data_IF_748154633003
#
_entry.id   IF_748154633003
#
_cell.length_a   1.000
_cell.length_b   1.000
_cell.length_c   1.000
_cell.angle_alpha   90.00
_cell.angle_beta   90.00
_cell.angle_gamma   90.00
#
_symmetry.space_group_name_H-M   'P 1'
#
loop_
_entity.id
_entity.type
_entity.pdbx_description
1 polymer ?
#
# COMPACT_ATOMS: atom_id res chain seq x y z
N UNK A 1 21.22 -1.11 -55.29
CA UNK A 1 21.24 -0.10 -54.63
C UNK A 1 20.44 -0.60 -53.14
N UNK A 2 21.09 -1.18 -52.43
CA UNK A 2 20.64 -1.41 -50.49
C UNK A 2 19.93 -0.73 -49.97
N UNK A 3 18.85 -0.51 -49.52
CA UNK A 3 18.72 0.14 -48.35
C UNK A 3 18.60 -0.37 -46.95
N UNK A 4 19.15 -0.33 -46.43
CA UNK A 4 20.03 -1.01 -44.98
C UNK A 4 18.86 -0.34 -43.69
N UNK A 5 17.56 -1.26 -43.41
CA UNK A 5 17.37 -1.10 -42.34
C UNK A 5 17.77 -1.37 -41.29
N UNK A 6 18.18 -0.81 -40.34
CA UNK A 6 18.51 -0.47 -38.78
C UNK A 6 17.72 -0.95 -37.95
N UNK A 7 17.69 -2.06 -37.52
CA UNK A 7 17.27 -2.78 -37.03
C UNK A 7 17.68 -2.28 -35.14
N UNK A 8 16.39 -1.48 -34.43
CA UNK A 8 16.96 -1.17 -32.69
C UNK A 8 16.04 -2.19 -31.99
N UNK A 9 17.90 -2.64 -31.74
CA UNK A 9 17.20 -3.60 -30.36
C UNK A 9 16.54 -3.15 -29.10
N UNK A 10 15.20 -4.05 -28.37
CA UNK A 10 14.53 -3.48 -27.53
C UNK A 10 15.73 -3.92 -26.19
N UNK A 11 15.25 -3.01 -24.93
CA UNK A 11 16.02 -3.87 -23.59
C UNK A 11 15.58 -4.95 -23.31
N UNK A 12 16.77 -5.94 -23.27
CA UNK A 12 16.68 -7.40 -22.44
C UNK A 12 15.74 -7.09 -20.95
N UNK A 13 14.43 -7.66 -20.60
CA UNK A 13 13.90 -7.72 -19.33
C UNK A 13 14.52 -8.88 -18.41
N UNK A 14 15.03 -9.30 -17.63
CA UNK A 14 15.39 -10.08 -17.12
C UNK A 14 14.06 -11.20 -16.98
N UNK A 15 14.27 -12.68 -17.27
CA UNK A 15 12.86 -13.65 -17.23
C UNK A 15 13.68 -13.88 -15.43
N UNK A 16 12.16 -14.27 -14.94
CA UNK A 16 12.18 -14.69 -13.46
C UNK A 16 12.12 -16.52 -13.87
N UNK A 17 13.18 -16.74 -13.37
CA UNK A 17 12.98 -18.42 -13.60
C UNK A 17 12.44 -19.09 -12.63
N UNK A 18 11.43 -19.32 -12.40
CA UNK A 18 10.38 -20.87 -11.64
C UNK A 18 11.34 -22.07 -11.46
N UNK A 19 12.25 -21.43 -10.28
CA UNK A 19 12.51 -23.21 -9.71
C UNK A 19 11.31 -23.98 -8.86
N UNK A 20 11.09 -24.64 -9.73
CA UNK A 20 10.32 -26.05 -9.10
C UNK A 20 10.79 -26.50 -7.58
N UNK A 21 9.90 -26.41 -6.73
CA UNK A 21 9.90 -27.19 -5.52
C UNK A 21 9.89 -28.51 -5.44
N UNK A 22 10.47 -29.39 -5.41
CA UNK A 22 10.65 -31.07 -5.46
C UNK A 22 9.98 -31.26 -4.18
N UNK A 23 9.16 -32.22 -3.99
CA UNK A 23 9.10 -33.30 -3.23
C UNK A 23 9.83 -33.99 -2.41
N UNK A 24 10.49 -34.61 -1.48
CA UNK A 24 10.89 -35.32 -0.82
C UNK A 24 10.69 -35.67 0.10
N UNK A 25 9.24 -37.00 0.86
CA UNK A 25 9.24 -38.03 1.91
C UNK A 25 10.66 -38.36 1.66
N UNK A 26 10.98 -38.34 3.18
CA UNK A 26 11.64 -39.90 3.64
C UNK A 26 11.99 -39.80 4.73
N UNK A 27 11.41 -41.15 5.79
CA UNK A 27 10.70 -41.56 6.97
C UNK A 27 11.94 -42.20 7.57
N UNK A 28 11.86 -42.25 8.65
CA UNK A 28 12.48 -43.48 9.60
C UNK A 28 13.19 -42.48 10.70
N UNK A 29 13.24 -42.74 12.14
CA UNK A 29 14.22 -42.95 12.77
C UNK A 29 13.61 -42.48 14.34
N UNK A 30 12.82 -44.22 15.29
CA UNK A 30 13.02 -44.41 16.50
C UNK A 30 12.81 -43.37 17.56
N UNK A 31 11.55 -43.79 18.58
CA UNK A 31 11.88 -44.27 19.79
C UNK A 31 13.02 -44.54 20.38
N UNK A 32 13.55 -43.62 21.59
CA UNK A 32 13.20 -44.09 23.54
C UNK A 32 12.81 -43.53 24.65
N UNK A 33 12.62 -44.20 25.08
CA UNK A 33 11.67 -43.85 26.38
C UNK A 33 12.44 -43.29 27.26
N UNK A 34 11.76 -42.69 28.43
CA UNK A 34 12.25 -42.45 30.03
C UNK A 34 11.63 -41.65 30.67
N UNK A 35 10.68 -41.98 31.32
CA UNK A 35 9.84 -41.79 32.66
C UNK A 35 10.68 -41.16 33.33
N UNK A 36 10.70 -40.30 34.27
CA UNK A 36 11.23 -39.94 35.57
C UNK A 36 10.17 -38.84 36.66
N UNK A 37 9.32 -39.74 37.46
CA UNK A 37 8.42 -39.48 38.54
C UNK A 37 9.33 -38.63 39.72
N UNK A 38 9.20 -37.43 40.15
CA UNK A 38 9.93 -36.54 41.34
C UNK A 38 8.95 -35.92 41.75
N UNK A 39 7.70 -36.26 42.91
CA UNK A 39 7.33 -35.90 43.85
C UNK A 39 7.92 -34.77 44.65
N UNK A 40 7.94 -33.41 44.69
CA UNK A 40 7.78 -32.64 46.06
C UNK A 40 6.93 -31.72 46.46
N UNK A 41 6.53 -31.99 47.55
CA UNK A 41 5.34 -31.40 48.49
C UNK A 41 6.24 -30.19 48.45
N UNK A 42 5.87 -29.09 48.74
CA UNK A 42 6.07 -27.89 49.50
C UNK A 42 4.76 -26.63 49.75
N UNK A 43 4.01 -27.01 50.79
CA UNK A 43 3.05 -25.84 50.98
C UNK A 43 3.79 -24.66 51.44
N UNK A 44 3.24 -23.32 50.92
CA UNK A 44 3.03 -22.41 51.47
C UNK A 44 1.83 -21.54 51.33
N UNK A 45 1.22 -21.04 52.42
CA UNK A 45 -0.06 -19.96 52.30
C UNK A 45 -0.01 -18.94 52.33
N UNK A 46 -0.03 -18.31 51.39
CA UNK A 46 0.17 -16.59 50.97
C UNK A 46 -1.81 -16.46 50.63
N UNK A 47 -2.54 -16.05 51.18
CA UNK A 47 -3.88 -15.04 50.54
C UNK A 47 -3.90 -13.84 49.93
N UNK A 48 -4.29 -14.33 48.71
CA UNK A 48 -4.10 -13.62 47.77
C UNK A 48 -5.88 -13.25 47.41
N UNK A 49 -6.48 -12.28 47.01
CA UNK A 49 -7.72 -11.66 46.78
C UNK A 49 -8.15 -12.56 45.39
N UNK A 50 -9.04 -13.64 45.07
CA UNK A 50 -8.76 -13.69 43.56
C UNK A 50 -10.18 -13.16 43.07
N UNK A 51 -9.41 -12.12 42.46
CA UNK A 51 -10.49 -11.39 41.43
C UNK A 51 -10.74 -12.60 40.02
N UNK A 52 -11.82 -12.45 40.51
CA UNK A 52 -12.47 -14.07 38.70
C UNK A 52 -11.76 -13.77 37.42
N UNK A 53 -11.29 -14.51 36.74
CA UNK A 53 -10.85 -13.82 35.29
C UNK A 53 -12.01 -13.43 34.28
N UNK A 54 -12.64 -14.11 34.79
CA UNK A 54 -14.02 -13.85 33.74
C UNK A 54 -14.52 -12.27 33.83
N UNK A 55 -14.04 -11.45 33.72
CA UNK A 55 -14.70 -10.19 33.81
C UNK A 55 -13.90 -8.96 33.63
N UNK A 56 -12.60 -10.25 33.28
CA UNK A 56 -11.46 -9.10 32.52
C UNK A 56 -11.74 -9.46 30.96
N UNK A 57 -11.50 -10.59 30.55
CA UNK A 57 -12.25 -10.76 28.90
C UNK A 57 -13.66 -10.37 28.17
N UNK A 58 -14.70 -9.82 29.44
CA UNK A 58 -15.51 -9.07 28.92
C UNK A 58 -15.51 -7.78 28.58
N UNK A 59 -14.98 -6.88 29.62
CA UNK A 59 -14.46 -5.71 29.54
C UNK A 59 -13.30 -5.14 28.48
N UNK A 60 -12.55 -6.06 28.25
CA UNK A 60 -11.67 -6.11 26.94
C UNK A 60 -12.67 -6.26 25.57
N UNK A 61 -13.28 -6.88 25.43
CA UNK A 61 -14.28 -7.49 24.69
C UNK A 61 -15.11 -5.92 23.69
N UNK A 62 -15.82 -5.39 25.20
CA UNK A 62 -16.33 -3.99 24.96
C UNK A 62 -15.69 -3.16 24.10
N UNK A 63 -14.73 -2.41 24.73
CA UNK A 63 -13.51 -1.56 24.17
C UNK A 63 -13.08 -1.81 22.66
N UNK A 64 -13.46 -3.09 22.37
CA UNK A 64 -12.53 -3.58 20.78
C UNK A 64 -13.48 -2.88 19.77
N UNK A 65 -14.92 -2.65 19.81
CA UNK A 65 -15.33 -2.57 18.79
C UNK A 65 -15.67 -1.08 18.98
N UNK A 66 -16.35 -0.43 17.95
CA UNK A 66 -16.67 0.94 17.83
C UNK A 66 -17.66 0.80 16.77
N UNK A 67 -19.09 1.86 16.77
CA UNK A 67 -20.25 1.94 15.85
C UNK A 67 -19.33 3.11 14.69
N UNK A 68 -19.31 2.95 13.26
CA UNK A 68 -18.78 4.75 12.56
C UNK A 68 -20.06 5.49 12.35
N UNK A 69 -19.57 6.43 12.55
CA UNK A 69 -19.87 7.79 12.28
C UNK A 69 -20.89 7.72 10.86
N UNK A 70 -21.46 8.54 10.71
CA UNK A 70 -22.06 8.79 9.20
C UNK A 70 -20.91 9.43 8.11
N UNK A 71 -20.42 10.03 8.80
CA UNK A 71 -18.97 10.63 7.55
C UNK A 71 -17.62 9.57 7.42
N UNK A 72 -17.46 8.34 8.54
CA UNK A 72 -16.78 7.46 8.23
C UNK A 72 -17.84 5.97 7.87
N UNK A 73 -18.77 6.23 7.56
CA UNK A 73 -19.50 5.13 6.55
C UNK A 73 -19.63 5.64 5.35
N UNK A 74 -20.03 7.05 5.06
CA UNK A 74 -20.18 7.93 3.75
C UNK A 74 -18.28 7.69 2.93
N UNK A 75 -17.27 7.92 4.06
CA UNK A 75 -15.70 7.29 3.38
C UNK A 75 -15.89 5.93 3.14
N UNK A 76 -16.16 4.78 3.75
CA UNK A 76 -16.39 3.66 3.62
C UNK A 76 -17.05 3.27 2.36
N UNK A 77 -18.13 4.05 1.92
CA UNK A 77 -19.33 3.66 0.86
C UNK A 77 -18.04 4.32 -0.39
N UNK A 78 -17.66 5.62 -0.43
CA UNK A 78 -16.25 5.92 -1.74
C UNK A 78 -15.38 4.75 -1.86
N UNK A 79 -14.46 4.63 -0.60
CA UNK A 79 -13.64 3.62 -1.13
C UNK A 79 -14.54 2.28 -1.33
N UNK A 80 -15.40 1.62 -1.56
CA UNK A 80 -16.05 0.57 -1.71
C UNK A 80 -17.03 0.77 -2.86
N UNK A 81 -17.27 1.79 -3.39
CA UNK A 81 -18.12 2.30 -4.58
C UNK A 81 -17.59 2.99 -5.75
N UNK A 82 -15.86 3.46 -5.20
CA UNK A 82 -15.46 4.20 -6.42
C UNK A 82 -15.19 2.83 -7.47
N UNK A 83 -15.18 2.76 -8.96
CA UNK A 83 -14.39 2.55 -9.34
C UNK A 83 -13.27 2.16 -9.77
N UNK A 84 -12.71 0.95 -9.63
CA UNK A 84 -10.97 1.15 -9.84
C UNK A 84 -10.53 -0.32 -10.84
N UNK A 85 -9.68 0.26 -11.63
CA UNK A 85 -8.77 -0.31 -13.20
C UNK A 85 -7.67 -1.43 -12.14
N UNK A 86 -8.24 -2.78 -12.59
CA UNK A 86 -7.20 -4.46 -12.36
C UNK A 86 -6.65 -4.32 -13.34
N UNK A 87 -5.52 -3.93 -14.05
CA UNK A 87 -5.06 -4.57 -15.02
C UNK A 87 -3.90 -5.72 -15.58
N UNK A 88 -4.87 -6.52 -16.60
CA UNK A 88 -3.78 -7.52 -16.90
C UNK A 88 -2.93 -7.59 -18.12
N UNK A 89 -1.60 -8.33 -17.98
CA UNK A 89 -0.90 -8.37 -18.11
C UNK A 89 -0.92 -8.98 -20.41
N UNK A 90 -0.03 -8.41 -20.56
CA UNK A 90 0.05 -8.58 -22.11
C UNK A 90 -1.05 -7.84 -22.61
N UNK A 91 -2.12 -8.72 -23.62
CA UNK A 91 -3.27 -8.48 -24.33
C UNK A 91 -4.38 -8.72 -23.83
N UNK A 92 -4.29 -8.75 -22.30
CA UNK A 92 -5.79 -8.80 -21.75
C UNK A 92 -6.14 -7.63 -21.38
N UNK A 93 -7.54 -7.27 -20.88
CA UNK A 93 -8.30 -6.17 -21.04
C UNK A 93 -8.14 -6.04 -19.47
N UNK A 94 -7.93 -3.97 -19.38
CA UNK A 94 -8.43 -3.74 -18.20
C UNK A 94 -9.84 -3.76 -17.74
N UNK A 95 -9.78 -4.49 -16.24
CA UNK A 95 -11.08 -4.92 -15.86
C UNK A 95 -11.65 -3.56 -14.68
N UNK A 96 -12.66 -3.03 -14.71
CA UNK A 96 -13.47 -1.91 -14.43
C UNK A 96 -14.13 -2.63 -13.16
N UNK A 97 -14.08 -2.65 -11.90
CA UNK A 97 -14.55 -3.40 -11.11
C UNK A 97 -14.36 -2.28 -9.88
N UNK A 98 -15.96 -2.58 -9.02
CA UNK A 98 -16.28 -1.83 -7.31
C UNK A 98 -15.72 -2.98 -7.14
N UNK A 99 -14.81 -2.51 -5.30
CA UNK A 99 -14.73 -3.26 -4.69
C UNK A 99 -16.55 -4.06 -3.79
N UNK A 100 -17.18 -3.14 -3.41
CA UNK A 100 -18.41 -3.84 -3.39
C UNK A 100 -19.14 -5.29 -4.05
N UNK A 101 -19.02 -4.85 -5.63
CA UNK A 101 -19.29 -6.00 -6.15
C UNK A 101 -18.27 -7.23 -6.80
N UNK A 102 -16.99 -7.00 -6.41
CA UNK A 102 -15.92 -7.52 -6.52
C UNK A 102 -16.36 -8.86 -4.96
N UNK A 103 -16.59 -8.13 -3.89
CA UNK A 103 -16.77 -9.23 -2.57
C UNK A 103 -18.43 -9.79 -3.13
N UNK A 104 -19.19 -9.41 -3.15
CA UNK A 104 -20.19 -10.14 -4.04
C UNK A 104 -20.20 -11.17 -4.49
N UNK A 105 -19.27 -11.27 -6.05
CA UNK A 105 -19.43 -12.42 -6.68
C UNK A 105 -18.37 -13.47 -6.12
N UNK A 106 -17.22 -13.04 -5.13
CA UNK A 106 -16.20 -13.88 -4.58
C UNK A 106 -17.07 -14.40 -4.14
N UNK A 107 -18.09 -13.65 -2.27
CA UNK A 107 -18.46 -14.64 -1.96
C UNK A 107 -19.95 -15.60 -2.08
N UNK A 108 -20.71 -15.25 -3.48
CA UNK A 108 -21.73 -16.12 -3.69
C UNK A 108 -20.71 -17.57 -4.47
N UNK A 109 -19.28 -17.07 -5.13
CA UNK A 109 -19.31 -18.30 -5.73
C UNK A 109 -18.72 -19.06 -4.66
N UNK A 110 -17.89 -18.38 -3.35
CA UNK A 110 -17.31 -19.55 -2.06
C UNK A 110 -18.42 -20.07 -1.74
N UNK A 111 -19.40 -19.69 -1.41
CA UNK A 111 -20.68 -20.10 -0.60
C UNK A 111 -21.40 -21.34 -1.68
N UNK A 112 -21.30 -20.69 -2.83
CA UNK A 112 -21.39 -22.20 -3.92
C UNK A 112 -20.92 -23.19 -4.26
N UNK A 113 -19.44 -23.05 -3.96
CA UNK A 113 -17.89 -23.80 -3.82
C UNK A 113 -18.47 -24.38 -2.40
N UNK A 114 -19.49 -24.45 -1.64
CA UNK A 114 -19.56 -24.68 0.00
C UNK A 114 -17.93 -24.55 0.77
N UNK A 115 -17.74 -23.16 0.11
CA UNK A 115 -16.84 -22.71 1.22
C UNK A 115 -17.44 -21.52 2.01
N UNK A 116 -17.45 -22.09 3.62
CA UNK A 116 -18.34 -20.89 4.35
C UNK A 116 -17.11 -19.64 4.20
N UNK A 117 -18.67 -18.65 4.59
CA UNK A 117 -17.97 -16.96 4.91
C UNK A 117 -18.85 -16.57 6.20
N UNK A 118 -17.76 -16.09 6.91
CA UNK A 118 -18.33 -16.13 8.20
C UNK A 118 -18.66 -14.57 8.09
N UNK A 119 -17.89 -13.65 7.91
CA UNK A 119 -17.67 -12.15 7.82
C UNK A 119 -16.15 -11.82 6.32
N UNK A 120 -17.17 -10.50 5.88
CA UNK A 120 -15.84 -9.98 5.17
C UNK A 120 -15.68 -8.32 5.72
N UNK A 121 -14.61 -8.32 5.86
CA UNK A 121 -13.82 -7.26 6.62
C UNK A 121 -12.74 -6.41 5.64
N UNK A 122 -12.97 -4.83 5.37
CA UNK A 122 -11.96 -3.89 5.16
C UNK A 122 -10.47 -3.50 6.21
N UNK A 123 -9.17 -3.81 5.65
CA UNK A 123 -8.08 -3.99 6.78
C UNK A 123 -7.36 -2.91 6.00
N UNK A 124 -6.16 -2.79 6.95
CA UNK A 124 -5.29 -1.68 6.39
C UNK A 124 -5.17 -0.39 6.37
N UNK A 125 -4.57 -0.15 5.43
CA UNK A 125 -4.33 1.36 5.27
C UNK A 125 -5.84 2.38 4.90
N UNK A 126 -6.81 1.42 3.98
CA UNK A 126 -7.93 1.29 3.83
C UNK A 126 -8.51 1.47 4.76
N UNK A 127 -8.72 0.83 5.69
CA UNK A 127 -9.93 0.93 7.40
C UNK A 127 -9.43 1.98 7.82
N UNK A 128 -8.00 2.36 8.07
CA UNK A 128 -7.44 3.41 8.50
C UNK A 128 -7.71 4.98 8.45
N UNK A 129 -7.76 5.21 6.71
CA UNK A 129 -8.09 6.27 5.85
C UNK A 129 -9.80 6.12 6.09
N UNK A 130 -10.54 5.36 6.22
CA UNK A 130 -11.93 5.23 6.49
C UNK A 130 -12.44 5.91 8.29
N UNK A 131 -11.77 5.64 9.19
CA UNK A 131 -11.91 5.65 10.36
C UNK A 131 -10.82 7.65 10.76
N UNK A 132 -9.97 7.97 10.33
CA UNK A 132 -9.75 9.00 10.20
C UNK A 132 -10.35 10.03 10.44
N UNK A 133 -10.40 11.50 11.44
CA UNK A 133 -11.24 12.23 12.21
C UNK A 133 -11.32 13.36 10.85
N UNK A 134 -10.40 14.09 10.40
CA UNK A 134 -10.03 14.94 9.80
C UNK A 134 -8.87 14.98 8.49
N UNK A 135 -7.96 14.21 8.23
CA UNK A 135 -7.21 13.99 7.49
C UNK A 135 -7.46 12.60 6.40
N UNK A 136 -7.76 12.86 5.07
CA UNK A 136 -7.63 11.58 4.36
C UNK A 136 -6.27 10.77 4.33
N UNK A 137 -5.98 10.18 4.83
CA UNK A 137 -4.58 9.21 5.03
C UNK A 137 -4.85 8.83 3.33
N UNK A 138 -3.65 8.74 3.16
CA UNK A 138 -3.26 7.94 1.99
C UNK A 138 -3.25 6.61 2.36
N UNK A 139 -3.75 6.04 1.19
CA UNK A 139 -3.09 4.41 1.03
C UNK A 139 -3.09 4.09 -0.04
N UNK A 140 -2.33 3.11 -0.16
CA UNK A 140 -1.33 2.61 -1.12
C UNK A 140 -2.57 1.31 -1.82
N UNK A 141 -2.71 0.56 -0.47
CA UNK A 141 -3.50 -1.02 -0.88
C UNK A 141 -4.38 -1.01 -0.16
N UNK A 142 -5.65 -1.67 -1.13
CA UNK A 142 -7.03 -2.17 -0.38
C UNK A 142 -7.27 -3.47 0.20
N UNK A 143 -6.83 -4.10 1.54
CA UNK A 143 -7.05 -4.98 1.93
C UNK A 143 -8.12 -5.85 2.41
N UNK A 144 -8.59 -6.83 1.49
CA UNK A 144 -10.11 -7.41 1.99
C UNK A 144 -9.71 -8.67 2.89
N UNK A 145 -10.51 -8.83 3.83
CA UNK A 145 -10.34 -10.21 4.84
C UNK A 145 -11.43 -10.91 4.94
N UNK A 146 -11.48 -12.17 3.89
CA UNK A 146 -12.87 -13.05 4.04
C UNK A 146 -12.57 -14.16 5.27
N UNK A 147 -13.22 -13.82 6.72
CA UNK A 147 -13.09 -15.16 7.04
C UNK A 147 -13.43 -16.24 6.66
N UNK A 148 -13.01 -17.03 6.26
CA UNK A 148 -13.86 -18.66 5.56
C UNK A 148 -12.88 -20.17 6.95
N UNK A 149 -14.07 -20.70 6.41
CA UNK A 149 -13.17 -22.06 7.08
C UNK A 149 -12.36 -23.11 5.88
N UNK A 150 -11.14 -23.00 6.10
CA UNK A 150 -10.24 -23.94 5.75
C UNK A 150 -10.14 -25.15 6.10
N UNK A 151 -10.97 -25.90 6.39
CA UNK A 151 -10.38 -26.98 6.97
C UNK A 151 -9.41 -28.42 6.23
N UNK A 152 -9.81 -27.90 4.96
CA UNK A 152 -9.15 -29.43 4.43
C UNK A 152 -8.24 -28.66 3.00
N UNK A 153 -7.68 -29.03 2.61
CA UNK A 153 -6.73 -28.83 1.11
C UNK A 153 -7.23 -28.05 0.11
N UNK A 154 -8.40 -29.03 -0.31
CA UNK A 154 -9.43 -28.67 -1.35
C UNK A 154 -9.84 -27.25 -1.07
N UNK A 155 -10.36 -26.80 0.10
CA UNK A 155 -10.90 -25.50 0.94
C UNK A 155 -9.98 -24.52 -0.31
N UNK A 156 -8.52 -24.73 0.07
CA UNK A 156 -7.66 -23.47 -0.85
C UNK A 156 -8.64 -23.68 -1.94
N UNK A 157 -7.85 -24.55 -2.66
CA UNK A 157 -8.28 -24.59 -4.64
C UNK A 157 -9.83 -24.19 -4.54
N UNK A 158 -10.77 -24.16 -4.14
CA UNK A 158 -11.91 -23.79 -4.15
C UNK A 158 -11.74 -22.32 -3.84
N UNK A 159 -11.27 -22.21 -2.92
CA UNK A 159 -10.98 -20.76 -3.08
C UNK A 159 -10.34 -19.56 -4.02
N UNK A 160 -9.63 -20.46 -4.58
CA UNK A 160 -8.59 -20.02 -5.61
C UNK A 160 -9.33 -19.89 -6.83
N UNK A 161 -10.29 -20.91 -6.97
CA UNK A 161 -11.09 -21.36 -7.85
C UNK A 161 -12.41 -20.29 -7.89
N UNK A 162 -13.13 -19.75 -7.17
CA UNK A 162 -13.72 -19.03 -6.69
C UNK A 162 -13.54 -17.45 -7.29
N UNK A 163 -12.44 -17.17 -6.54
CA UNK A 163 -11.85 -16.04 -7.07
C UNK A 163 -11.09 -15.86 -8.34
N UNK A 164 -10.72 -16.65 -8.85
CA UNK A 164 -10.07 -16.66 -10.73
C UNK A 164 -11.62 -16.54 -11.43
N UNK A 165 -12.88 -17.48 -11.03
CA UNK A 165 -14.38 -17.20 -11.20
C UNK A 165 -15.00 -16.46 -11.37
N UNK A 166 -14.61 -15.56 -10.32
CA UNK A 166 -15.20 -13.85 -10.07
C UNK A 166 -14.67 -12.76 -10.56
N UNK A 167 -13.16 -13.11 -11.48
CA UNK A 167 -12.38 -12.24 -11.89
C UNK A 167 -13.03 -12.38 -13.36
N UNK A 168 -13.37 -13.84 -14.45
CA UNK A 168 -13.89 -13.84 -15.36
C UNK A 168 -15.31 -13.24 -15.29
N UNK A 169 -15.96 -12.74 -14.65
CA UNK A 169 -17.50 -12.50 -14.66
C UNK A 169 -16.96 -11.06 -15.50
N UNK A 170 -16.18 -10.50 -14.15
CA UNK A 170 -15.78 -9.09 -14.80
C UNK A 170 -15.09 -8.29 -16.10
N UNK A 171 -14.79 -9.82 -17.02
CA UNK A 171 -14.39 -9.14 -18.48
C UNK A 171 -15.48 -8.47 -19.19
N UNK A 172 -15.23 -7.38 -19.62
CA UNK A 172 -15.97 -6.88 -20.34
C UNK A 172 -16.84 -7.44 -21.88
N UNK A 173 -17.93 -7.07 -22.06
CA UNK A 173 -19.14 -7.66 -22.89
C UNK A 173 -18.13 -7.65 -24.60
N UNK A 174 -18.16 -8.33 -25.01
CA UNK A 174 -17.43 -8.96 -26.33
C UNK A 174 -16.43 -9.68 -26.37
N UNK A 175 -15.95 -10.12 -24.65
CA UNK A 175 -14.54 -10.59 -24.43
C UNK A 175 -15.15 -12.47 -24.74
N UNK A 176 -14.44 -13.78 -25.71
CA UNK A 176 -15.23 -14.83 -25.49
C UNK A 176 -15.03 -15.18 -24.22
N UNK A 177 -15.49 -15.71 -23.52
CA UNK A 177 -15.55 -16.31 -21.76
C UNK A 177 -15.42 -17.73 -21.41
N UNK A 178 -15.58 -18.40 -22.74
CA UNK A 178 -15.78 -19.97 -22.51
C UNK A 178 -14.02 -20.05 -23.47
N UNK A 179 -13.13 -19.41 -24.13
CA UNK A 179 -12.35 -20.14 -24.25
C UNK A 179 -11.13 -19.40 -23.35
N UNK A 180 -11.50 -18.88 -22.04
CA UNK A 180 -10.19 -18.44 -21.17
C UNK A 180 -10.23 -19.71 -19.83
N UNK A 181 -9.02 -20.43 -19.64
CA UNK A 181 -8.84 -21.01 -18.76
C UNK A 181 -8.71 -19.67 -16.79
N UNK A 182 -9.41 -20.53 -16.23
CA UNK A 182 -8.70 -19.51 -14.98
C UNK A 182 -6.90 -19.92 -14.70
N UNK A 183 -6.37 -20.81 -15.07
CA UNK A 183 -4.97 -20.29 -15.70
C UNK A 183 -4.79 -19.02 -16.20
N UNK A 184 -5.34 -19.03 -17.34
CA UNK A 184 -5.17 -17.50 -17.93
C UNK A 184 -5.26 -16.45 -16.96
N UNK A 185 -6.34 -16.54 -16.81
CA UNK A 185 -7.01 -15.54 -15.50
C UNK A 185 -5.93 -15.29 -14.53
N UNK A 186 -5.32 -15.98 -14.05
CA UNK A 186 -4.19 -16.30 -12.82
C UNK A 186 -3.20 -15.38 -13.57
N UNK A 187 -2.61 -15.81 -14.93
CA UNK A 187 -1.11 -15.65 -15.68
C UNK A 187 -1.34 -14.15 -15.84
N UNK A 188 -3.10 -13.45 -16.01
CA UNK A 188 -3.07 -12.14 -16.63
C UNK A 188 -3.50 -11.23 -15.40
N UNK A 189 -4.25 -11.56 -14.65
CA UNK A 189 -4.12 -10.49 -13.13
C UNK A 189 -4.25 -10.82 -11.87
N UNK A 190 -3.43 -11.47 -11.91
CA UNK A 190 -2.80 -12.34 -10.40
C UNK A 190 -1.51 -11.87 -10.20
N UNK A 191 -1.11 -10.65 -9.54
CA UNK A 191 0.73 -10.49 -8.85
C UNK A 191 1.20 -11.50 -8.33
N UNK A 192 0.44 -11.86 -6.91
CA UNK A 192 1.31 -12.68 -6.12
C UNK A 192 -0.19 -13.90 -5.39
N UNK A 193 0.19 -14.49 -5.46
CA UNK A 193 -0.80 -16.06 -4.36
C UNK A 193 0.11 -16.30 -3.50
N UNK A 194 -0.25 -16.24 -2.16
CA UNK A 194 0.45 -17.26 -1.13
C UNK A 194 -0.95 -17.96 -0.63
N UNK A 195 -0.33 -19.62 0.11
CA UNK A 195 -1.18 -19.87 0.81
C UNK A 195 -0.35 -20.53 2.03
N UNK A 196 -0.81 -20.48 3.04
CA UNK A 196 -0.05 -21.14 4.18
C UNK A 196 -1.25 -22.12 5.09
N UNK A 197 -0.41 -22.83 5.65
CA UNK A 197 -1.10 -24.21 6.35
C UNK A 197 -0.16 -24.44 7.20
N UNK A 198 0.67 -24.18 8.03
CA UNK A 198 1.42 -24.71 8.71
C UNK A 198 1.10 -23.60 9.81
N UNK A 199 0.23 -24.27 11.08
CA UNK A 199 -0.33 -23.10 12.15
C UNK A 199 -1.22 -22.31 12.18
N UNK A 200 -0.62 -21.07 10.89
CA UNK A 200 -1.54 -20.47 10.60
C UNK A 200 -2.47 -21.02 9.71
N UNK A 201 -3.77 -20.47 9.05
CA UNK A 201 -3.77 -20.94 8.29
C UNK A 201 -5.04 -19.83 6.89
N UNK A 202 -4.26 -19.56 6.25
CA UNK A 202 -4.77 -18.26 5.40
C UNK A 202 -4.60 -18.47 3.77
N UNK A 203 -4.89 -17.61 3.18
CA UNK A 203 -4.58 -17.43 1.69
C UNK A 203 -5.20 -16.31 1.31
N UNK A 204 -4.04 -16.08 0.11
CA UNK A 204 -3.76 -14.26 -0.45
C UNK A 204 -3.30 -14.51 -1.86
N UNK A 205 -4.81 -13.61 -2.53
CA UNK A 205 -4.17 -13.46 -4.36
C UNK A 205 -4.55 -12.09 -4.03
N UNK A 206 -3.40 -11.28 -4.28
CA UNK A 206 -3.16 -9.50 -4.82
C UNK A 206 -3.27 -10.02 -6.28
N UNK A 207 -4.31 -8.84 -6.40
CA UNK A 207 -4.82 -8.48 -7.88
C UNK A 207 -3.55 -7.64 -8.63
N UNK A 208 -3.39 -7.49 -9.77
CA UNK A 208 -2.30 -7.07 -10.95
C UNK A 208 -2.73 -5.23 -10.86
N UNK A 209 -1.90 -4.76 -10.29
CA UNK A 209 -2.06 -2.94 -10.37
C UNK A 209 -0.78 -2.41 -11.14
N UNK A 210 -1.28 -1.66 -12.33
CA UNK A 210 -0.05 -1.09 -13.41
C UNK A 210 0.29 0.09 -12.24
N UNK A 211 1.65 0.79 -12.97
CA UNK A 211 2.35 1.61 -11.61
C UNK A 211 2.20 2.10 -11.45
N UNK A 212 1.25 2.52 -10.97
CA UNK A 212 0.25 3.74 -10.36
C UNK A 212 -1.24 3.50 -10.08
N UNK A 213 -1.52 2.48 -9.59
CA UNK A 213 -2.88 2.15 -9.46
C UNK A 213 -2.69 1.28 -7.79
N UNK A 214 -3.84 1.71 -7.02
CA UNK A 214 -4.14 0.85 -5.98
C UNK A 214 -4.01 -0.41 -5.97
N UNK A 215 -3.20 -0.92 -5.08
CA UNK A 215 -3.48 -2.74 -4.88
C UNK A 215 -4.86 -3.15 -4.36
N UNK A 216 -5.34 -4.68 -4.70
CA UNK A 216 -6.20 -5.43 -4.13
C UNK A 216 -5.93 -6.59 -3.57
N UNK A 217 -5.73 -6.47 -1.95
CA UNK A 217 -5.50 -8.43 -1.75
C UNK A 217 -6.91 -8.56 -1.41
N UNK A 218 -6.68 -9.78 -1.58
CA UNK A 218 -7.77 -10.41 -1.21
C UNK A 218 -7.40 -11.88 -0.71
N UNK A 219 -7.24 -11.54 0.86
CA UNK A 219 -7.21 -12.49 2.17
C UNK A 219 -7.90 -13.57 2.70
N UNK A 220 -8.19 -14.95 2.71
CA UNK A 220 -8.87 -15.34 3.09
C UNK A 220 -8.53 -16.48 4.48
N UNK A 221 -8.92 -16.17 5.41
CA UNK A 221 -8.54 -16.35 6.78
C UNK A 221 -9.06 -17.26 7.50
N UNK A 222 -8.93 -18.59 7.67
CA UNK A 222 -9.50 -19.02 8.76
C UNK A 222 -8.70 -19.03 10.10
N UNK A 223 -7.88 -19.66 10.34
CA UNK A 223 -6.93 -18.83 11.84
C UNK A 223 -5.52 -17.96 10.98
N UNK A 224 -5.33 -16.53 11.62
CA UNK A 224 -4.25 -15.47 11.90
C UNK A 224 -3.69 -15.48 13.26
N UNK A 225 -2.51 -16.00 13.91
CA UNK A 225 -2.36 -15.60 14.71
C UNK A 225 -1.70 -13.75 14.99
N UNK A 226 -0.93 -13.35 13.78
CA UNK A 226 -0.59 -12.51 13.90
C UNK A 226 -1.10 -11.38 13.17
N UNK A 227 -2.14 -10.63 13.19
CA UNK A 227 -3.39 -10.03 13.01
C UNK A 227 -3.22 -8.46 12.72
N UNK A 228 -1.64 -7.92 13.55
CA UNK A 228 -1.27 -6.24 13.22
C UNK A 228 0.09 -6.56 13.32
N UNK A 229 0.46 -5.00 13.43
CA UNK A 229 2.26 -5.27 14.06
C UNK A 229 2.17 -3.92 14.95
N UNK A 230 1.54 -2.79 14.46
CA UNK A 230 1.02 -1.29 15.59
C UNK A 230 -0.33 -1.15 15.33
N UNK A 231 -0.35 0.01 16.62
CA UNK A 231 -1.79 0.01 16.76
C UNK A 231 -2.65 0.70 15.36
N UNK A 232 -1.99 1.72 14.45
CA UNK A 232 -2.54 2.51 13.81
C UNK A 232 -2.93 1.74 12.52
N UNK A 233 -2.25 0.39 11.89
CA UNK A 233 -2.74 -0.48 11.26
C UNK A 233 -3.61 -1.71 11.56
N UNK A 234 -3.76 -1.65 12.92
CA UNK A 234 -4.89 -2.71 13.47
C UNK A 234 -5.83 -2.46 13.31
N UNK A 235 -7.08 -2.01 12.23
CA UNK A 235 -8.25 -1.84 11.76
C UNK A 235 -8.92 -2.54 11.09
N UNK A 236 -9.97 -3.00 11.33
CA UNK A 236 -10.82 -3.47 10.32
C UNK A 236 -11.94 -3.55 10.48
N UNK A 237 -12.78 -3.07 9.21
CA UNK A 237 -14.29 -2.83 9.12
C UNK A 237 -15.19 -3.54 8.70
N UNK A 238 -15.82 -4.44 9.45
CA UNK A 238 -17.18 -5.05 8.93
C UNK A 238 -17.76 -4.82 8.35
N UNK A 239 -18.29 -5.11 7.17
CA UNK A 239 -18.35 -5.18 5.80
C UNK A 239 -20.52 -5.80 5.79
N UNK A 240 -20.19 -6.55 6.02
CA UNK A 240 -21.79 -7.28 5.98
C UNK A 240 -23.15 -6.40 6.20
N UNK A 241 -23.09 -5.69 7.54
CA UNK A 241 -24.32 -4.86 7.29
C UNK A 241 -24.28 -3.71 5.93
N UNK A 242 -22.98 -3.46 5.75
CA UNK A 242 -23.17 -2.49 4.63
C UNK A 242 -23.29 -3.02 3.28
N UNK A 243 -22.81 -4.43 3.06
CA UNK A 243 -23.26 -4.74 1.58
C UNK A 243 -24.97 -5.55 1.46
N UNK A 244 -25.11 -5.60 2.88
CA UNK A 244 -26.39 -5.99 2.58
C UNK A 244 -27.67 -4.81 2.66
N UNK A 245 -27.17 -3.73 3.03
CA UNK A 245 -27.76 -2.10 2.74
C UNK A 245 -28.03 -1.96 1.32
N UNK A 246 -26.72 -2.26 0.70
CA UNK A 246 -26.34 -1.75 -0.62
C UNK A 246 -27.23 -3.39 -1.68
N UNK A 247 -27.95 -4.06 -1.53
CA UNK A 247 -28.53 -4.97 -2.23
C UNK A 247 -30.16 -4.84 -1.96
N UNK A 248 -30.53 -4.15 -0.34
CA UNK A 248 -32.00 -4.15 0.05
C UNK A 248 -32.40 -2.49 -0.51
N UNK A 249 -31.47 -1.53 0.19
CA UNK A 249 -31.94 -0.29 0.34
C UNK A 249 -32.25 0.45 -1.38
N UNK A 250 -31.41 0.08 -2.17
CA UNK A 250 -32.27 1.22 -3.55
C UNK A 250 -31.89 2.28 -3.73
N UNK A 251 -31.20 2.89 -2.20
CA UNK A 251 -31.04 4.06 -2.35
C UNK A 251 -29.55 4.72 -1.85
N UNK A 252 -29.37 5.53 -2.16
CA UNK A 252 -28.01 6.40 -1.49
C UNK A 252 -27.76 6.22 -0.13
N UNK A 253 -26.98 6.62 0.47
CA UNK A 253 -26.51 6.57 1.74
C UNK A 253 -26.67 8.21 2.29
N UNK A 254 -27.41 8.69 2.80
CA UNK A 254 -27.55 9.62 3.01
C UNK A 254 -27.98 10.24 5.20
N UNK A 255 -27.42 11.20 5.77
CA UNK A 255 -27.28 11.37 7.20
C UNK A 255 -28.48 10.79 7.83
N UNK A 256 -29.35 10.96 7.14
CA UNK A 256 -30.39 10.25 7.46
C UNK A 256 -31.05 8.98 7.60
N UNK A 257 -29.98 8.04 6.27
CA UNK A 257 -30.39 6.90 5.81
C UNK A 257 -29.27 6.00 5.97
N UNK A 258 -28.70 5.71 6.73
CA UNK A 258 -27.29 5.00 6.51
C UNK A 258 -27.06 3.66 7.11
N UNK A 259 -26.15 2.13 7.17
CA UNK A 259 -26.53 1.43 7.69
C UNK A 259 -25.37 1.61 8.49
N UNK A 260 -25.73 0.62 9.90
CA UNK A 260 -25.09 0.52 10.99
C UNK A 260 -23.90 -0.19 10.61
N UNK A 261 -22.37 0.39 10.68
CA UNK A 261 -21.25 -0.25 10.54
C UNK A 261 -19.93 -0.41 11.64
N UNK A 262 -19.69 -1.27 12.04
CA UNK A 262 -18.99 -2.01 12.86
C UNK A 262 -17.18 -1.83 12.43
N UNK A 263 -16.49 -1.11 13.36
CA UNK A 263 -15.22 -1.22 13.42
C UNK A 263 -14.41 -1.82 14.45
N UNK A 264 -13.70 -2.69 14.09
CA UNK A 264 -13.04 -3.39 15.72
C UNK A 264 -11.43 -3.08 15.32
N UNK A 265 -10.98 -3.18 16.22
CA UNK A 265 -9.49 -3.18 16.14
C UNK A 265 -8.77 -4.51 17.06
N UNK A 266 -8.18 -4.72 16.26
CA UNK A 266 -7.03 -6.00 16.65
C UNK A 266 -6.02 -5.93 17.63
N UNK A 267 -6.01 -4.78 17.48
CA UNK A 267 -4.97 -4.03 18.99
C UNK A 267 -5.55 -4.21 20.40
N UNK A 268 -6.99 -4.03 20.75
CA UNK A 268 -7.55 -4.19 21.76
C UNK A 268 -8.35 -2.89 21.80
N UNK A 269 -8.04 -2.07 22.14
CA UNK A 269 -9.30 -0.79 22.88
C UNK A 269 -9.20 0.25 21.67
N UNK A 270 -10.36 0.21 20.98
CA UNK A 270 -10.14 0.35 19.49
C UNK A 270 -9.97 2.74 19.95
N UNK A 271 -10.77 2.70 21.14
CA UNK A 271 -10.33 4.72 21.28
C UNK A 271 -9.12 4.80 21.45
N UNK A 272 -8.13 3.55 22.13
CA UNK A 272 -7.01 3.95 22.30
C UNK A 272 -5.98 4.08 21.15
N UNK A 273 -6.13 3.20 19.97
CA UNK A 273 -5.82 2.50 18.24
C UNK A 273 -6.03 4.34 17.54
N UNK A 274 -7.47 4.75 17.85
CA UNK A 274 -7.78 6.09 17.19
C UNK A 274 -7.03 7.20 17.77
N UNK A 275 -6.80 7.08 19.28
CA UNK A 275 -5.86 8.34 19.46
C UNK A 275 -4.84 7.89 18.97
N UNK A 276 -3.72 6.54 18.84
CA UNK A 276 -2.51 7.02 18.30
C UNK A 276 -2.74 6.97 16.75
N UNK A 277 -3.52 7.05 15.84
CA UNK A 277 -3.81 7.41 14.79
C UNK A 277 -3.80 8.73 15.12
N UNK A 278 -5.04 9.43 15.34
CA UNK A 278 -4.95 10.70 15.21
C UNK A 278 -3.56 11.48 15.42
N UNK A 279 -3.03 11.02 16.79
CA UNK A 279 -1.48 11.23 17.23
C UNK A 279 -0.57 11.30 16.67
N UNK A 280 -0.60 10.61 15.72
CA UNK A 280 0.48 10.04 14.50
C UNK A 280 1.57 9.16 16.08
N UNK A 281 0.90 8.55 16.80
CA UNK A 281 1.79 7.30 17.69
C UNK A 281 2.08 6.23 17.36
N UNK A 282 3.10 5.81 17.70
CA UNK A 282 3.39 4.43 17.50
C UNK A 282 3.70 4.03 18.59
N UNK A 283 2.97 2.49 18.50
CA UNK A 283 2.53 1.56 19.78
C UNK A 283 2.24 0.10 19.33
N UNK A 284 2.58 -0.60 20.14
CA UNK A 284 2.56 -2.39 20.13
C UNK A 284 2.33 -2.93 21.19
N UNK A 285 1.43 -3.90 21.32
CA UNK A 285 1.10 -4.90 22.34
C UNK A 285 1.82 -6.15 22.68
N UNK A 286 2.42 -6.80 21.53
CA UNK A 286 2.70 -7.76 21.26
C UNK A 286 4.24 -7.71 20.44
N UNK A 287 5.09 -6.91 21.07
CA UNK A 287 6.47 -6.61 19.74
C UNK A 287 6.72 -8.26 20.10
N UNK A 288 7.09 -9.04 20.70
CA UNK A 288 7.76 -9.99 20.28
C UNK A 288 6.71 -10.97 19.19
N UNK A 289 5.84 -10.64 18.46
CA UNK A 289 5.28 -11.29 17.48
C UNK A 289 5.42 -10.50 15.77
N UNK A 290 5.85 -9.40 16.22
CA UNK A 290 6.30 -8.58 15.10
C UNK A 290 7.58 -9.28 14.23
N UNK A 291 7.65 -9.54 13.01
CA UNK A 291 8.86 -10.33 12.47
C UNK A 291 9.83 -8.87 11.78
N UNK A 292 10.52 -9.67 10.98
CA UNK A 292 11.52 -8.52 10.26
C UNK A 292 11.32 -7.55 10.14
N UNK A 293 10.44 -7.64 8.92
CA UNK A 293 9.41 -6.60 8.21
C UNK A 293 9.19 -5.34 9.49
N UNK A 294 8.72 -5.86 10.40
CA UNK A 294 8.10 -4.93 11.40
C UNK A 294 9.36 -3.49 11.38
N UNK A 295 10.37 -3.98 11.52
CA UNK A 295 11.72 -2.94 11.59
C UNK A 295 11.26 -1.61 10.36
N UNK A 296 11.13 -1.88 9.16
CA UNK A 296 11.11 -1.17 7.54
C UNK A 296 9.97 -0.48 7.96
N UNK A 297 8.79 -1.06 8.84
CA UNK A 297 7.16 -0.16 8.95
C UNK A 297 7.59 0.62 9.95
N UNK A 298 8.53 0.24 10.78
CA UNK A 298 8.61 1.42 12.06
C UNK A 298 9.29 2.56 11.40
N UNK A 299 10.09 2.04 10.85
CA UNK A 299 11.09 3.28 9.85
C UNK A 299 10.40 4.12 9.07
N UNK A 300 9.53 3.68 8.28
CA UNK A 300 8.62 3.99 7.51
C UNK A 300 7.30 5.08 8.35
N UNK A 301 7.21 4.69 9.43
CA UNK A 301 5.97 5.27 10.16
C UNK A 301 6.73 6.39 11.32
N UNK A 302 7.95 6.73 11.21
CA UNK A 302 9.33 7.29 11.50
C UNK A 302 9.82 8.86 10.00
N UNK A 303 9.42 8.23 9.59
CA UNK A 303 9.60 9.24 8.34
C UNK A 303 8.53 9.89 7.65
N UNK A 304 7.46 9.25 8.27
CA UNK A 304 5.83 10.37 8.28
C UNK A 304 5.04 10.62 9.33
N UNK A 305 6.44 11.32 10.33
CA UNK A 305 6.16 11.83 11.54
C UNK A 305 5.28 11.70 12.57
N UNK A 306 5.36 10.17 12.24
CA UNK A 306 5.13 9.28 13.83
C UNK A 306 5.96 9.43 14.83
N UNK A 307 5.79 9.22 16.03
CA UNK A 307 6.43 8.98 17.50
C UNK A 307 5.97 8.04 17.98
N UNK A 308 6.75 7.72 18.95
CA UNK A 308 6.73 6.74 19.87
C UNK A 308 5.56 6.77 21.13
N UNK A 309 4.49 6.28 21.58
CA UNK A 309 3.67 6.48 22.45
C UNK A 309 4.19 6.34 23.99
N UNK A 310 5.62 5.89 24.25
CA UNK A 310 6.67 5.68 25.11
C UNK A 310 7.94 5.74 24.78
N UNK A 311 8.23 6.50 24.93
CA UNK A 311 10.07 6.22 24.94
C UNK A 311 11.13 5.62 25.84
N UNK A 312 10.53 4.65 26.96
CA UNK A 312 10.68 4.19 27.51
C UNK A 312 10.57 2.38 26.53
N UNK A 313 9.83 2.27 26.11
CA UNK A 313 9.52 1.28 25.36
C UNK A 313 9.91 1.32 23.90
N UNK A 314 10.41 2.07 23.82
CA UNK A 314 11.28 2.86 22.04
C UNK A 314 12.51 1.83 21.97
N UNK A 315 13.43 1.73 23.22
CA UNK A 315 14.44 1.46 22.71
C UNK A 315 14.16 0.40 23.39
N UNK A 316 13.84 -0.80 23.60
CA UNK A 316 13.46 -1.94 23.57
C UNK A 316 12.64 -2.47 22.49
N UNK A 317 11.76 -1.67 22.18
CA UNK A 317 11.08 -2.47 20.69
C UNK A 317 12.14 -2.09 19.31
N UNK A 318 12.95 -1.21 19.29
CA UNK A 318 14.25 -1.17 18.58
C UNK A 318 15.05 -2.39 18.04
N UNK A 319 15.51 -2.75 19.62
CA UNK A 319 16.71 -3.82 19.62
C UNK A 319 15.79 -5.32 19.56
N UNK A 320 14.07 -5.40 19.60
CA UNK A 320 13.75 -7.01 19.15
C UNK A 320 13.70 -6.19 17.73
N UNK A 321 12.93 -5.14 17.09
CA UNK A 321 12.61 -5.16 15.57
C UNK A 321 14.16 -5.66 14.90
N UNK A 322 15.26 -4.83 15.41
CA UNK A 322 16.51 -4.90 14.90
C UNK A 322 16.97 -6.59 14.89
N UNK A 323 17.10 -7.52 16.23
CA UNK A 323 16.92 -8.58 16.17
C UNK A 323 16.30 -9.63 15.50
N UNK A 324 15.06 -9.30 15.19
CA UNK A 324 14.33 -10.46 14.40
C UNK A 324 14.39 -9.85 13.00
N UNK A 325 14.84 -8.78 12.72
CA UNK A 325 15.04 -8.65 11.26
C UNK A 325 16.58 -9.56 10.79
N UNK A 326 17.39 -9.49 11.67
CA UNK A 326 18.96 -10.19 10.76
C UNK A 326 18.14 -11.90 11.62
N UNK A 327 17.78 -12.11 12.12
CA UNK A 327 17.03 -13.44 12.05
C UNK A 327 16.22 -14.21 11.29
N UNK A 328 15.47 -13.14 10.77
CA UNK A 328 14.33 -13.64 9.47
C UNK A 328 15.27 -12.89 8.18
N UNK A 329 15.77 -12.41 7.98
CA UNK A 329 17.19 -12.11 6.61
C UNK A 329 18.29 -11.88 6.87
N UNK A 330 19.17 -13.42 7.21
CA UNK A 330 20.35 -13.28 8.02
C UNK A 330 21.78 -13.39 6.72
N UNK A 331 20.80 -13.62 5.52
CA UNK A 331 21.83 -13.13 4.48
C UNK A 331 21.96 -11.46 3.91
N UNK A 332 22.72 -11.19 3.34
CA UNK A 332 22.87 -9.75 2.67
C UNK A 332 22.65 -9.83 1.38
N UNK A 333 22.19 -10.64 0.74
CA UNK A 333 21.42 -10.49 -0.73
C UNK A 333 19.75 -10.56 -0.17
N UNK A 334 19.58 -11.27 0.84
CA UNK A 334 18.36 -11.28 1.37
C UNK A 334 17.67 -9.72 1.88
N UNK A 335 18.27 -9.38 2.45
CA UNK A 335 18.11 -7.92 3.07
C UNK A 335 18.35 -6.93 2.07
N UNK A 336 19.13 -7.22 1.01
CA UNK A 336 18.92 -5.80 -0.53
C UNK A 336 17.83 -5.83 -1.19
N UNK A 337 17.58 -7.79 -0.83
CA UNK A 337 16.16 -7.96 -2.26
C UNK A 337 14.95 -7.67 -1.58
N UNK A 338 15.12 -7.56 0.33
CA UNK A 338 13.63 -7.34 1.09
C UNK A 338 13.72 -5.87 0.85
N UNK A 339 14.77 -5.22 1.14
CA UNK A 339 14.95 -3.70 0.85
C UNK A 339 14.66 -3.13 0.03
N UNK A 340 14.88 -3.30 -1.51
CA UNK A 340 14.52 -2.99 -2.46
C UNK A 340 13.21 -2.85 -3.20
N UNK A 341 12.81 -4.43 -3.03
CA UNK A 341 11.08 -4.44 -2.75
C UNK A 341 10.48 -3.61 -2.21
N UNK A 342 11.29 -3.37 -0.47
CA UNK A 342 10.19 -2.48 0.12
C UNK A 342 9.99 -0.95 -0.16
N UNK A 343 11.61 -0.31 -0.80
CA UNK A 343 11.51 0.30 -1.20
C UNK A 343 10.36 0.66 -2.72
N UNK A 344 10.24 -0.30 -3.50
CA UNK A 344 9.38 -0.53 -4.59
C UNK A 344 7.79 0.01 -4.51
N UNK A 345 7.77 -1.09 -3.21
CA UNK A 345 6.24 -0.90 -2.80
C UNK A 345 5.81 0.63 -2.04
N UNK A 346 6.88 0.91 -1.49
CA UNK A 346 5.80 1.97 -0.50
C UNK A 346 6.33 3.60 -0.63
N UNK A 347 7.57 3.63 -1.56
CA UNK A 347 8.02 4.76 -1.76
C UNK A 347 7.96 5.16 -3.52
N UNK A 348 7.22 4.54 -4.25
CA UNK A 348 6.76 4.98 -5.68
C UNK A 348 6.52 6.02 -5.98
N UNK A 349 7.31 6.79 -6.62
CA UNK A 349 6.86 8.14 -7.02
C UNK A 349 6.93 9.16 -6.22
N UNK A 350 7.53 8.84 -4.71
CA UNK A 350 7.68 9.54 -3.74
C UNK A 350 8.75 10.48 -4.09
N UNK A 351 9.18 11.46 -3.62
CA UNK A 351 10.22 12.33 -3.44
C UNK A 351 11.38 11.59 -3.26
N UNK A 352 12.59 11.52 -4.25
CA UNK A 352 13.83 10.57 -3.42
C UNK A 352 14.48 11.34 -2.38
N UNK A 353 14.36 12.48 -2.22
CA UNK A 353 14.59 13.50 -0.75
C UNK A 353 14.24 11.88 0.81
N UNK A 354 12.69 11.84 0.30
CA UNK A 354 12.13 11.13 1.30
C UNK A 354 12.73 9.51 1.46
N UNK A 355 12.48 8.98 -0.04
CA UNK A 355 13.36 7.84 0.40
C UNK A 355 14.85 7.87 1.17
N UNK A 356 15.41 8.95 0.63
CA UNK A 356 16.86 8.93 1.28
C UNK A 356 16.75 9.10 2.67
N UNK A 357 15.78 10.10 3.26
CA UNK A 357 15.66 10.46 4.82
C UNK A 357 14.83 9.07 5.71
N UNK A 358 14.47 8.33 5.02
CA UNK A 358 13.68 6.82 5.49
C UNK A 358 15.27 5.54 5.51
N UNK A 359 16.03 5.87 4.76
CA UNK A 359 17.05 5.42 4.23
C UNK A 359 17.91 5.82 5.87
N UNK A 360 18.37 7.31 6.25
CA UNK A 360 19.27 7.42 7.09
C UNK A 360 17.97 7.25 8.70
N UNK A 361 17.28 6.85 8.16
CA UNK A 361 16.22 6.83 10.16
C UNK A 361 16.25 4.86 10.06
N UNK A 362 16.64 4.51 9.08
CA UNK A 362 16.95 2.86 9.15
C UNK A 362 18.45 2.60 9.53
N UNK A 363 19.01 3.69 8.85
CA UNK A 363 20.65 3.20 8.64
C UNK A 363 20.97 3.80 10.89
N UNK A 364 20.41 5.17 11.31
CA UNK A 364 20.09 5.46 12.29
C UNK A 364 20.01 4.19 13.76
N UNK A 365 18.58 3.67 13.16
CA UNK A 365 18.05 2.53 13.71
C UNK A 365 18.85 1.60 14.04
N UNK A 366 19.52 1.14 13.05
CA UNK A 366 20.17 -0.73 13.33
C UNK A 366 21.45 0.05 13.88
N UNK A 367 22.45 0.77 13.59
CA UNK A 367 23.06 1.22 14.14
C UNK A 367 23.19 1.36 15.73
N UNK A 368 22.28 2.17 15.90
CA UNK A 368 21.69 2.51 17.67
C UNK A 368 21.29 1.12 18.45
N UNK A 369 20.54 0.36 18.04
CA UNK A 369 19.13 -0.53 18.50
C UNK A 369 20.56 -2.05 18.23
N UNK A 370 21.09 -2.41 17.27
CA UNK A 370 22.02 -3.28 17.21
C UNK A 370 22.74 -4.12 18.41
N UNK A 371 22.53 -5.01 19.26
CA UNK A 371 23.24 -5.75 20.26
C UNK A 371 24.71 -6.22 19.62
N UNK A 372 25.84 -5.98 20.39
CA UNK A 372 27.49 -6.53 19.53
C UNK A 372 27.76 -7.80 19.25
N UNK A 373 26.49 -8.37 19.94
CA UNK A 373 26.72 -10.05 19.44
C UNK A 373 26.95 -9.87 17.85
N UNK A 374 26.57 -9.24 16.58
CA UNK A 374 26.31 -9.09 15.10
C UNK A 374 26.82 -7.73 14.96
N UNK A 375 28.14 -7.17 15.34
CA UNK A 375 28.76 -6.02 14.59
C UNK A 375 29.67 -6.72 13.37
N UNK A 376 29.82 -7.91 12.92
CA UNK A 376 30.14 -7.93 11.16
C UNK A 376 28.96 -7.90 10.28
N UNK A 377 27.88 -8.19 10.86
CA UNK A 377 26.60 -8.42 10.02
C UNK A 377 25.61 -7.19 9.87
N UNK A 378 25.99 -6.63 11.29
CA UNK A 378 25.50 -4.91 10.87
C UNK A 378 26.85 -3.90 10.02
N UNK A 379 27.64 -3.98 10.34
CA UNK A 379 28.20 -3.02 9.43
C UNK A 379 28.38 -3.55 8.02
N UNK A 380 27.71 -5.17 7.34
CA UNK A 380 27.76 -5.43 6.37
C UNK A 380 26.12 -4.25 6.32
N UNK A 381 24.81 -4.59 6.74
CA UNK A 381 23.77 -3.79 6.82
C UNK A 381 23.87 -2.66 6.62
N UNK A 382 24.46 -1.96 7.12
CA UNK A 382 24.55 -0.38 7.55
C UNK A 382 25.66 0.04 5.90
N UNK A 383 26.59 -0.50 5.63
CA UNK A 383 27.36 0.00 4.46
C UNK A 383 26.04 -0.56 3.15
N UNK A 384 25.16 -1.96 2.66
CA UNK A 384 23.99 -1.53 1.99
C UNK A 384 23.20 -0.22 1.91
N UNK A 385 22.96 -0.58 3.61
CA UNK A 385 21.49 0.93 3.49
C UNK A 385 22.39 2.25 3.03
N UNK A 386 23.63 2.71 3.41
CA UNK A 386 24.36 3.52 2.85
C UNK A 386 24.64 3.36 1.26
N UNK A 387 25.11 2.39 0.55
CA UNK A 387 24.85 2.52 -0.62
C UNK A 387 23.79 2.79 -1.41
N UNK A 388 22.63 1.76 -0.90
CA UNK A 388 21.25 2.02 -1.38
C UNK A 388 20.90 3.70 -1.50
N UNK A 389 21.03 4.59 -0.36
CA UNK A 389 21.06 6.07 -0.18
C UNK A 389 21.69 6.75 -1.09
N UNK A 390 22.88 6.46 -1.52
CA UNK A 390 23.67 7.31 -2.31
C UNK A 390 23.37 7.01 -3.87
N UNK A 391 22.86 5.68 -4.32
CA UNK A 391 22.12 5.55 -5.52
C UNK A 391 21.20 6.17 -5.54
N UNK A 392 20.07 6.28 -4.56
CA UNK A 392 18.91 7.68 -4.63
C UNK A 392 19.19 8.51 -4.96
N UNK A 393 20.06 9.64 -4.27
CA UNK A 393 20.63 11.09 -4.25
C UNK A 393 21.33 11.18 -4.94
N UNK A 394 22.29 10.28 -5.77
CA UNK A 394 23.15 10.79 -6.92
C UNK A 394 22.51 10.51 -8.25
N UNK A 395 21.70 9.47 -8.33
CA UNK A 395 20.39 8.76 -9.47
C UNK A 395 19.61 10.37 -9.64
N UNK A 396 19.23 11.05 -8.70
CA UNK A 396 18.59 12.28 -8.85
C UNK A 396 19.42 13.70 -9.27
N UNK A 397 20.49 13.56 -8.47
CA UNK A 397 21.84 14.86 -9.67
C UNK A 397 21.75 14.84 -10.92
N UNK A 398 22.21 13.04 -11.53
CA UNK A 398 22.51 13.10 -13.00
C UNK A 398 20.93 13.17 -13.46
N UNK A 399 20.01 13.08 -13.12
CA UNK A 399 18.55 13.78 -14.15
C UNK A 399 18.62 14.97 -14.16
N UNK A 400 19.35 15.93 -13.11
CA UNK A 400 19.13 17.26 -13.24
C UNK A 400 20.43 17.58 -14.30
N UNK A 401 21.33 17.13 -14.04
CA UNK A 401 22.92 16.91 -14.66
C UNK A 401 22.66 16.66 -16.00
N UNK A 402 21.89 15.87 -16.48
CA UNK A 402 21.80 15.55 -18.18
C UNK A 402 21.71 16.85 -19.16
N UNK A 403 23.06 17.66 -19.90
CA UNK A 403 22.98 18.42 -20.85
C UNK A 403 21.96 17.67 -21.97
N UNK A 404 20.65 18.48 -22.34
CA UNK A 404 20.07 18.30 -23.47
C UNK A 404 21.18 18.16 -24.68
N UNK A 405 20.99 17.30 -25.38
CA UNK A 405 22.25 16.90 -26.98
C UNK A 405 21.70 18.35 -27.07
N UNK A 406 22.68 19.29 -27.59
CA UNK A 406 22.64 20.40 -28.54
C UNK A 406 22.95 19.49 -29.50
N UNK A 407 21.53 19.92 -30.48
CA UNK A 407 21.49 20.04 -31.39
C UNK A 407 22.87 21.09 -32.20
N UNK A 408 23.48 20.52 -33.37
CA UNK A 408 24.27 21.68 -33.52
C UNK A 408 23.84 22.25 -34.48
N UNK A 409 23.90 24.10 -34.91
CA UNK A 409 23.20 24.42 -35.60
C UNK A 409 23.76 23.95 -36.85
N UNK A 410 22.38 23.85 -37.92
CA UNK A 410 23.03 23.80 -39.00
C UNK A 410 23.05 25.00 -39.69
N UNK A 411 24.83 24.96 -40.46
CA UNK A 411 24.78 26.19 -41.16
C UNK A 411 23.97 26.86 -42.16
N UNK A 412 23.40 28.00 -41.83
CA UNK A 412 22.38 28.78 -42.69
C UNK A 412 23.38 29.43 -43.78
N UNK A 413 23.32 28.30 -45.38
CA UNK A 413 23.90 28.86 -46.14
C UNK A 413 23.28 30.59 -47.05
N UNK A 414 23.90 31.40 -46.70
CA UNK A 414 22.94 32.74 -47.74
C UNK A 414 23.77 32.88 -48.89
N UNK A 415 22.98 33.04 -50.21
CA UNK A 415 23.31 33.45 -51.22
C UNK A 415 23.29 34.86 -51.81
N UNK A 416 23.94 35.75 -51.67
CA UNK A 416 23.93 37.03 -51.97
C UNK A 416 22.79 37.61 -52.80
N UNK A 417 22.12 38.71 -52.62
CA UNK A 417 21.58 40.18 -53.08
C UNK A 417 21.33 39.78 -55.18
N UNK A 418 20.80 40.63 -55.80
CA UNK A 418 20.64 41.75 -56.43
C UNK A 418 19.45 42.35 -57.14
N UNK A 419 19.51 43.77 -57.28
CA UNK A 419 18.54 44.40 -57.91
C UNK A 419 16.95 44.47 -57.82
N UNK A 420 16.84 45.94 -57.64
CA UNK A 420 15.67 46.42 -58.18
C UNK A 420 15.38 47.13 -59.26
N UNK A 421 14.53 47.51 -59.78
CA UNK A 421 13.08 47.96 -60.27
C UNK A 421 11.77 48.03 -60.41
N UNK A 422 11.14 48.03 -59.88
CA UNK A 422 9.53 49.03 -61.04
C UNK A 422 8.21 48.97 -60.59
N UNK A 423 7.32 49.97 -60.38
CA UNK A 423 6.16 50.04 -60.16
C UNK A 423 5.39 50.67 -61.72
N UNK A 424 4.05 49.75 -61.59
CA UNK A 424 3.09 50.54 -62.07
C UNK A 424 1.64 50.59 -61.03
N UNK A 425 1.15 52.10 -61.37
CA UNK A 425 -0.28 51.86 -60.72
C UNK A 425 -1.15 51.11 -61.18
N UNK A 426 -2.22 51.43 -60.32
CA UNK A 426 -3.73 51.14 -60.61
C UNK A 426 -4.63 51.48 -59.50
N UNK A 427 -5.50 52.50 -59.05
CA UNK A 427 -6.06 52.77 -57.48
C UNK A 427 -7.58 52.64 -57.97
N UNK A 428 -8.98 52.57 -57.36
CA UNK A 428 -9.26 53.09 -55.82
C UNK A 428 -10.17 52.20 -55.17
N UNK A 429 -10.60 52.10 -53.85
CA UNK A 429 -11.48 52.64 -53.58
C UNK A 429 -11.53 51.78 -51.78
N UNK A 430 -11.50 52.44 -51.08
CA UNK A 430 -12.73 53.27 -50.09
C UNK A 430 -12.99 52.26 -48.77
N UNK A 431 -12.25 52.38 -47.58
CA UNK A 431 -13.07 52.85 -46.52
C UNK A 431 -12.93 54.62 -45.73
N UNK A 432 -14.28 54.63 -45.33
CA UNK A 432 -14.16 56.17 -44.71
C UNK A 432 -14.56 55.30 -43.41
N UNK A 433 -13.65 56.43 -42.38
CA UNK A 433 -14.43 56.23 -40.56
C UNK A 433 -14.29 57.57 -40.34
N UNK A 434 -15.92 58.15 -39.77
CA UNK A 434 -16.07 59.68 -39.19
C UNK A 434 -16.19 59.22 -37.84
N UNK A 435 -16.06 60.39 -37.08
CA UNK A 435 -15.21 60.69 -36.09
C UNK A 435 -16.26 61.72 -35.84
N UNK A 436 -16.27 62.15 -33.92
CA UNK A 436 -16.90 63.92 -32.93
C UNK A 436 -17.92 63.42 -33.01
N UNK A 437 -18.67 63.86 -31.68
CA UNK A 437 -18.31 64.84 -30.55
C UNK A 437 -18.77 64.97 -29.53
N UNK A 438 -18.55 65.37 -28.00
CA UNK A 438 -19.18 66.73 -27.20
C UNK A 438 -19.47 66.03 -26.08
N UNK A 439 -19.60 66.39 -24.34
CA UNK A 439 -19.08 67.02 -24.05
C UNK A 439 -18.83 67.13 -22.32
N UNK A 440 -18.05 67.68 -21.36
CA UNK A 440 -17.68 67.62 -20.50
C UNK A 440 -18.04 67.40 -18.81
N UNK A 441 -18.09 66.80 -18.11
CA UNK A 441 -18.10 67.08 -16.35
C UNK A 441 -16.81 66.47 -15.59
N UNK A 442 -16.52 67.22 -14.38
CA UNK A 442 -15.37 66.62 -13.50
C UNK A 442 -15.79 65.84 -12.12
N UNK A 443 -14.54 65.72 -11.89
CA UNK A 443 -14.20 65.47 -10.45
C UNK A 443 -12.81 65.00 -10.03
N UNK A 444 -11.87 65.41 -9.78
CA UNK A 444 -10.64 65.35 -8.80
C UNK A 444 -10.12 63.62 -8.53
N UNK A 445 -8.97 63.56 -8.73
CA UNK A 445 -7.73 63.62 -7.74
C UNK A 445 -7.92 62.27 -6.64
N UNK A 446 -6.88 61.59 -6.46
CA UNK A 446 -5.24 61.50 -6.57
C UNK A 446 -5.00 60.05 -6.17
N UNK A 447 -4.20 59.25 -6.89
CA UNK A 447 -3.23 57.87 -6.05
C UNK A 447 -2.11 58.42 -6.66
N UNK A 448 -1.03 58.85 -5.42
CA UNK A 448 0.68 59.11 -5.36
C UNK A 448 1.26 58.00 -4.94
N UNK A 449 2.23 57.81 -6.36
CA UNK A 449 3.48 57.02 -5.97
C UNK A 449 4.70 57.07 -4.57
N UNK A 450 5.26 56.40 -4.15
CA UNK A 450 6.22 56.20 -4.05
C UNK A 450 7.04 55.34 -3.73
N UNK A 451 8.05 54.53 -4.58
CA UNK A 451 9.42 54.25 -4.46
C UNK A 451 10.20 54.63 -3.81
N UNK A 452 10.95 54.55 -2.79
CA UNK A 452 12.48 54.85 -1.66
C UNK A 452 13.49 53.59 -1.70
N UNK A 453 14.71 53.17 -2.57
CA UNK A 453 15.38 52.70 -1.84
C UNK A 453 16.64 53.60 -0.89
N UNK A 454 17.44 53.30 0.04
CA UNK A 454 18.43 53.44 0.37
C UNK A 454 18.89 52.59 1.74
N UNK A 455 20.50 51.96 1.62
CA UNK A 455 21.19 52.03 1.73
C UNK A 455 21.69 52.08 3.67
N UNK A 456 22.42 50.86 4.50
CA UNK A 456 23.23 51.06 5.35
C UNK A 456 23.35 52.06 6.40
N UNK A 457 23.07 50.76 7.51
CA UNK A 457 24.29 51.50 8.81
C UNK A 457 24.48 50.38 9.72
#
# INVERSE_FOLDING_TARGET
>A
MASKHLEVAAPYEPAFDLESVADSDSDSGVDLFADDDGKSSFSDRSKTHSVSPSRLTEVESETRFAVLSYEQVKRLNDVLTEPMAVYGRGNFPILDIKLCDLIRVVRSKLEADSVTVRDVRLNGGAASHVLASETALPYNDTDLIFNVELSSGRAYDRVKFATLSALLDFLPEGVSKNRMSTCSIKEAYVSKMIKVTEGDRWSLISLGSKSQGKNVELKFVDTMKRQFEFSVDSFQIVLDSFLVFQECAHMPISESFYPTVIGDSVYGDIREALLHLHKRLIATRAPEEIRGGGLLKYCNLLVQDYRPASPKELKQMERYMCSRFFIDFSDIMQQKNKLETYLWNHFRGSDPALVYDYLMILYTVVDESTVCLMGHERRQTLSLIEELGYSIYYGDLNRVFVPQPCVPPQAYYYPQSYYYPAIPSLAPAKAQKEVESQDPTSCSCQCHNSCKTQQCS
#
